data_IF_073916172097
#
_entry.id   IF_073916172097
#
_cell.length_a   1.000
_cell.length_b   1.000
_cell.length_c   1.000
_cell.angle_alpha   90.00
_cell.angle_beta   90.00
_cell.angle_gamma   90.00
#
_symmetry.space_group_name_H-M   'P 1'
#
loop_
_entity.id
_entity.type
_entity.pdbx_description
1 polymer ?
#
# COMPACT_ATOMS: atom_id res chain seq x y z
N UNK A 1 36.67 33.19 -41.40
CA UNK A 1 35.79 33.87 -40.72
C UNK A 1 34.96 33.20 -40.06
N UNK A 2 35.04 32.93 -38.94
CA UNK A 2 34.14 32.13 -37.45
C UNK A 2 33.06 32.78 -37.14
N UNK A 3 31.93 32.18 -37.04
CA UNK A 3 30.90 32.43 -36.04
C UNK A 3 30.34 31.10 -35.74
N UNK A 4 31.06 30.48 -34.31
CA UNK A 4 30.54 30.30 -33.14
C UNK A 4 28.76 30.59 -33.45
N UNK A 5 28.04 29.30 -33.11
CA UNK A 5 26.67 29.45 -33.00
C UNK A 5 26.48 28.19 -31.49
N UNK A 6 27.45 28.48 -30.66
CA UNK A 6 27.81 27.86 -29.39
C UNK A 6 27.14 28.72 -28.50
N UNK A 7 25.18 28.39 -28.61
CA UNK A 7 24.61 28.64 -27.93
C UNK A 7 22.66 28.57 -27.51
N UNK A 8 23.09 26.96 -27.47
CA UNK A 8 21.85 26.57 -27.18
C UNK A 8 22.08 25.60 -25.78
N UNK A 9 22.79 26.44 -24.88
CA UNK A 9 23.57 25.40 -24.11
C UNK A 9 22.88 26.54 -22.58
N UNK A 10 21.53 26.73 -22.95
CA UNK A 10 21.30 27.78 -21.97
C UNK A 10 20.60 26.73 -20.91
N UNK A 11 21.00 25.52 -20.00
CA UNK A 11 20.63 26.24 -18.85
C UNK A 11 20.00 24.88 -18.30
N UNK A 12 21.11 23.89 -18.37
CA UNK A 12 20.82 22.56 -17.11
C UNK A 12 22.72 22.53 -16.81
N UNK A 13 23.08 23.21 -16.08
CA UNK A 13 24.24 23.35 -15.55
C UNK A 13 24.40 22.73 -14.28
N UNK A 14 24.16 21.70 -13.57
CA UNK A 14 23.70 20.84 -12.29
C UNK A 14 23.28 19.42 -12.17
N UNK A 15 23.30 18.95 -11.62
CA UNK A 15 22.73 17.42 -11.46
C UNK A 15 21.06 17.98 -11.46
N UNK A 16 20.06 17.85 -12.95
CA UNK A 16 19.12 17.90 -13.00
C UNK A 16 18.43 17.03 -11.83
N UNK A 17 17.71 17.92 -11.28
CA UNK A 17 17.02 17.05 -9.94
C UNK A 17 15.72 15.95 -10.99
N UNK A 18 15.35 16.69 -11.76
CA UNK A 18 14.34 15.84 -12.54
C UNK A 18 15.01 14.53 -13.19
N UNK A 19 16.18 14.54 -13.89
CA UNK A 19 16.96 13.31 -14.37
C UNK A 19 17.67 12.37 -13.89
N UNK A 20 17.90 12.46 -12.15
CA UNK A 20 17.81 11.58 -11.25
C UNK A 20 16.74 10.93 -10.47
N UNK A 21 15.57 12.36 -10.35
CA UNK A 21 14.33 12.06 -9.00
C UNK A 21 13.76 10.89 -10.06
N UNK A 22 13.35 11.26 -11.51
CA UNK A 22 12.60 9.96 -12.20
C UNK A 22 12.92 8.70 -12.20
N UNK A 23 14.08 8.31 -12.59
CA UNK A 23 14.61 6.95 -12.55
C UNK A 23 14.69 6.52 -11.31
N UNK A 24 14.96 7.31 -10.10
CA UNK A 24 14.52 6.55 -8.75
C UNK A 24 13.05 6.30 -8.50
N UNK A 25 12.21 7.09 -8.58
CA UNK A 25 10.89 7.06 -8.66
C UNK A 25 10.47 6.18 -9.54
N UNK A 26 11.11 6.02 -11.03
CA UNK A 26 10.48 4.49 -11.60
C UNK A 26 10.94 3.00 -10.92
N UNK A 27 12.00 3.27 -10.39
CA UNK A 27 12.53 1.87 -9.77
C UNK A 27 11.79 1.34 -8.25
N UNK A 28 11.05 2.96 -7.69
CA UNK A 28 10.36 2.56 -6.24
C UNK A 28 9.24 2.34 -7.17
N UNK A 29 8.68 2.84 -8.10
CA UNK A 29 7.43 2.05 -8.59
C UNK A 29 7.35 0.82 -9.03
N UNK A 30 8.50 0.48 -9.63
CA UNK A 30 8.51 -0.83 -10.10
C UNK A 30 8.72 -2.18 -9.04
N UNK A 31 8.97 -1.71 -7.78
CA UNK A 31 9.34 -2.80 -6.69
C UNK A 31 7.55 -2.59 -6.11
N UNK A 32 6.96 -1.81 -5.67
CA UNK A 32 5.82 -1.37 -5.22
C UNK A 32 5.07 -2.50 -5.96
N UNK A 33 5.03 -1.84 -7.49
CA UNK A 33 4.32 -2.81 -8.26
C UNK A 33 3.98 -4.21 -8.32
N UNK A 34 5.40 -4.70 -8.31
CA UNK A 34 5.28 -5.95 -7.93
C UNK A 34 4.71 -6.96 -6.77
N UNK A 35 5.55 -6.01 -5.21
CA UNK A 35 4.42 -5.80 -4.25
C UNK A 35 3.27 -6.73 -4.61
N UNK A 36 2.60 -5.18 -5.00
CA UNK A 36 0.87 -5.26 -5.03
C UNK A 36 0.72 -6.60 -5.62
N UNK A 37 1.48 -6.64 -6.98
CA UNK A 37 0.67 -8.06 -7.73
C UNK A 37 0.65 -9.09 -7.20
N UNK A 38 2.03 -9.66 -5.87
CA UNK A 38 2.03 -10.71 -5.32
C UNK A 38 1.46 -10.83 -4.48
N UNK A 39 1.36 -9.33 -3.53
CA UNK A 39 0.09 -9.30 -2.55
C UNK A 39 -1.13 -9.72 -2.91
N UNK A 40 -1.54 -8.90 -3.83
CA UNK A 40 -3.15 -9.33 -4.78
C UNK A 40 -3.23 -10.55 -5.25
N UNK A 41 -2.34 -11.31 -5.42
CA UNK A 41 -2.79 -12.88 -5.95
C UNK A 41 -2.95 -13.54 -4.97
N UNK A 42 -1.75 -13.26 -4.02
CA UNK A 42 -1.71 -14.28 -2.39
C UNK A 42 -3.36 -13.92 -1.79
N UNK A 43 -3.62 -12.66 -1.93
CA UNK A 43 -5.28 -12.38 -1.32
C UNK A 43 -6.35 -12.58 -1.91
N UNK A 44 -6.29 -13.44 -3.01
CA UNK A 44 -7.19 -13.67 -3.69
C UNK A 44 -7.37 -15.30 -3.74
N UNK A 45 -6.49 -16.10 -2.76
CA UNK A 45 -6.37 -17.22 -2.72
C UNK A 45 -7.85 -17.59 -1.46
N UNK A 46 -8.88 -16.64 -1.20
CA UNK A 46 -9.91 -17.04 -0.56
C UNK A 46 -11.02 -15.97 -1.10
N UNK A 47 -12.10 -16.44 -0.98
CA UNK A 47 -13.22 -15.50 -1.76
C UNK A 47 -13.12 -14.10 -1.13
N UNK A 48 -13.36 -13.78 0.10
CA UNK A 48 -13.29 -12.38 1.00
C UNK A 48 -12.06 -11.84 0.46
N UNK A 49 -11.16 -12.25 0.61
CA UNK A 49 -9.50 -11.55 -0.15
C UNK A 49 -9.76 -11.34 -1.35
N UNK A 50 -10.18 -12.10 -2.08
CA UNK A 50 -10.30 -11.27 -3.75
C UNK A 50 -11.63 -10.51 -3.80
N UNK A 51 -12.23 -9.59 -2.95
CA UNK A 51 -12.73 -8.90 -3.01
C UNK A 51 -11.34 -7.64 -2.51
N UNK A 52 -10.86 -7.29 -2.32
CA UNK A 52 -9.78 -6.76 -1.65
C UNK A 52 -8.64 -6.67 -2.86
N UNK A 53 -8.16 -7.56 -2.96
CA UNK A 53 -7.02 -8.38 -3.67
C UNK A 53 -7.20 -7.99 -4.95
N UNK A 54 -8.39 -8.45 -5.63
CA UNK A 54 -8.21 -7.98 -7.64
C UNK A 54 -8.29 -6.62 -7.54
N UNK A 55 -8.78 -5.47 -6.48
CA UNK A 55 -8.69 -4.13 -6.85
C UNK A 55 -6.90 -3.49 -6.50
N UNK A 56 -6.30 -4.66 -5.93
CA UNK A 56 -5.19 -4.25 -5.52
C UNK A 56 -3.89 -5.12 -6.34
N UNK A 57 -4.45 -5.97 -7.06
CA UNK A 57 -3.49 -6.23 -8.39
C UNK A 57 -3.55 -5.73 -9.18
N UNK A 58 -5.09 -5.30 -9.36
CA UNK A 58 -4.79 -3.89 -11.00
C UNK A 58 -4.15 -2.77 -10.73
N UNK A 59 -4.63 -2.35 -9.13
CA UNK A 59 -3.34 -1.59 -9.04
C UNK A 59 -1.86 -1.50 -9.06
N UNK A 60 -1.29 -2.42 -9.19
CA UNK A 60 -0.08 -3.21 -8.65
C UNK A 60 0.61 -3.00 -10.29
N UNK A 61 -0.30 -3.64 -11.28
CA UNK A 61 0.11 -3.47 -12.45
C UNK A 61 -0.01 -2.21 -13.14
N UNK A 62 -0.74 -0.96 -12.70
CA UNK A 62 -0.97 0.17 -13.21
C UNK A 62 0.35 0.98 -12.73
N UNK A 63 0.70 0.54 -11.52
CA UNK A 63 1.97 1.50 -11.13
C UNK A 63 3.54 0.87 -11.79
N UNK A 64 3.25 -0.36 -12.59
CA UNK A 64 4.04 -1.00 -12.67
C UNK A 64 4.61 -0.10 -14.65
N UNK A 65 3.34 -0.55 -15.12
CA UNK A 65 3.19 0.49 -16.40
C UNK A 65 3.31 2.09 -16.38
N UNK A 66 2.90 2.69 -15.16
CA UNK A 66 3.45 4.00 -15.10
C UNK A 66 4.87 4.18 -15.28
N UNK A 67 5.81 3.36 -14.03
CA UNK A 67 6.95 3.41 -14.00
C UNK A 67 7.44 2.94 -15.53
N UNK A 68 7.48 2.28 -16.11
CA UNK A 68 7.85 2.14 -17.67
C UNK A 68 7.69 3.02 -18.44
N UNK A 69 6.47 3.73 -18.19
CA UNK A 69 6.02 5.11 -19.26
C UNK A 69 7.37 6.14 -19.04
N UNK A 70 7.38 6.43 -17.03
CA UNK A 70 8.19 7.55 -17.21
C UNK A 70 9.81 7.33 -17.79
N UNK A 71 10.28 6.05 -17.69
CA UNK A 71 11.46 5.50 -18.17
C UNK A 71 11.81 5.44 -19.41
N UNK A 72 10.44 5.56 -20.47
CA UNK A 72 10.13 6.17 -21.88
C UNK A 72 10.47 7.39 -21.87
N UNK A 73 9.90 8.32 -21.09
CA UNK A 73 9.74 9.53 -21.36
C UNK A 73 11.39 9.97 -21.26
N UNK A 74 11.90 9.33 -20.25
CA UNK A 74 14.11 9.94 -20.35
C UNK A 74 14.66 9.45 -21.13
N UNK A 75 14.23 8.09 -21.68
CA UNK A 75 14.84 8.15 -22.86
C UNK A 75 14.86 8.62 -24.24
N UNK A 76 13.15 9.03 -24.50
CA UNK A 76 13.07 9.44 -25.99
C UNK A 76 12.49 10.61 -25.96
N UNK A 77 12.53 11.69 -24.86
CA UNK A 77 11.83 13.06 -24.51
C UNK A 77 10.38 13.22 -24.86
N UNK A 78 9.52 11.70 -24.68
CA UNK A 78 8.68 12.09 -25.49
C UNK A 78 7.21 12.48 -24.77
N UNK A 79 7.02 13.50 -24.99
CA UNK A 79 5.88 14.14 -23.73
C UNK A 79 4.52 13.03 -23.64
N UNK A 80 4.18 12.35 -24.64
CA UNK A 80 3.31 11.60 -24.77
C UNK A 80 3.66 10.09 -23.90
N UNK A 81 4.33 9.96 -23.62
CA UNK A 81 4.89 9.03 -22.44
C UNK A 81 4.81 9.73 -21.23
N UNK A 82 5.11 10.83 -20.75
CA UNK A 82 4.81 11.55 -19.76
C UNK A 82 3.65 11.51 -19.26
N UNK A 83 2.90 12.19 -20.07
CA UNK A 83 1.14 12.23 -19.83
C UNK A 83 0.33 10.73 -19.12
N UNK A 84 0.84 9.41 -20.29
CA UNK A 84 0.30 8.01 -19.65
C UNK A 84 0.91 7.77 -18.71
N UNK A 85 2.17 7.64 -18.15
CA UNK A 85 2.59 7.43 -16.81
C UNK A 85 1.96 8.62 -15.78
N UNK A 86 1.78 9.71 -15.66
CA UNK A 86 0.82 10.69 -14.90
C UNK A 86 -0.53 9.45 -15.15
N UNK A 87 -1.08 9.78 -15.97
CA UNK A 87 -2.31 8.98 -16.17
C UNK A 87 -2.28 7.59 -15.61
N UNK A 88 -2.00 6.97 -15.48
CA UNK A 88 -1.48 5.61 -14.91
C UNK A 88 -1.25 5.97 -13.35
N UNK A 89 -0.62 6.40 -13.20
CA UNK A 89 0.15 6.84 -11.78
C UNK A 89 -1.13 7.38 -10.77
N UNK A 90 -1.79 8.73 -11.50
CA UNK A 90 -2.78 9.22 -10.36
C UNK A 90 -4.06 7.93 -10.82
N UNK A 91 -4.14 7.35 -11.50
CA UNK A 91 -5.38 6.36 -11.58
C UNK A 91 -4.85 4.66 -10.20
N UNK A 92 -3.61 4.90 -10.17
CA UNK A 92 -3.37 3.94 -9.16
C UNK A 92 -3.82 4.28 -7.88
N UNK A 93 -3.37 6.18 -7.55
CA UNK A 93 -3.81 6.43 -6.24
C UNK A 93 -5.41 6.40 -6.39
N UNK A 94 -6.25 6.79 -7.18
CA UNK A 94 -7.80 5.97 -7.13
C UNK A 94 -8.18 4.98 -6.58
N UNK A 95 -7.28 4.23 -7.35
CA UNK A 95 -7.67 2.42 -6.68
C UNK A 95 -6.93 2.74 -5.13
N UNK A 96 -6.03 2.92 -5.11
CA UNK A 96 -5.64 3.14 -3.41
C UNK A 96 -6.26 3.60 -2.56
N UNK A 97 -6.67 5.02 -2.71
CA UNK A 97 -7.44 5.79 -2.03
C UNK A 97 -9.34 4.85 -1.47
N UNK A 98 -9.64 4.42 -2.43
CA UNK A 98 -10.85 3.61 -2.29
C UNK A 98 -10.23 2.69 -1.07
N UNK A 99 -9.56 1.63 -1.78
CA UNK A 99 -8.96 0.55 -0.98
C UNK A 99 -8.67 1.03 0.66
N UNK A 100 -7.55 2.08 0.65
CA UNK A 100 -7.47 2.13 1.88
C UNK A 100 -9.04 2.74 2.97
N UNK A 101 -9.74 3.25 2.43
CA UNK A 101 -11.15 3.47 3.37
C UNK A 101 -12.00 2.17 3.46
N UNK A 102 -11.63 1.28 2.64
CA UNK A 102 -12.31 -0.01 2.74
C UNK A 102 -11.50 -1.01 3.94
N UNK A 103 -10.01 -0.64 4.07
CA UNK A 103 -9.15 -1.27 4.79
C UNK A 103 -9.65 -0.70 6.52
N UNK A 104 -9.89 0.57 6.60
CA UNK A 104 -9.97 0.77 7.84
C UNK A 104 -11.45 0.62 8.28
N UNK A 105 -12.62 0.46 7.71
CA UNK A 105 -13.53 -0.22 7.95
C UNK A 105 -13.26 -1.55 8.41
N UNK A 106 -12.90 -2.74 8.15
CA UNK A 106 -12.29 -3.53 8.04
C UNK A 106 -11.75 -3.64 9.62
N UNK A 107 -10.47 -3.12 9.59
CA UNK A 107 -9.59 -2.94 11.01
C UNK A 107 -10.43 -2.54 12.00
N UNK A 108 -11.60 -1.41 11.95
CA UNK A 108 -12.03 -0.95 12.93
C UNK A 108 -13.30 -2.54 13.14
N UNK A 109 -13.79 -2.87 12.81
CA UNK A 109 -14.50 -4.11 13.06
C UNK A 109 -13.82 -5.39 13.36
N UNK A 110 -12.79 -5.20 13.25
CA UNK A 110 -11.53 -6.28 13.94
C UNK A 110 -11.45 -6.03 15.50
N UNK A 111 -11.13 -4.61 15.20
CA UNK A 111 -10.67 -4.07 16.90
C UNK A 111 -12.33 -4.11 17.66
N UNK A 112 -13.52 -3.70 16.93
CA UNK A 112 -14.33 -4.01 17.94
C UNK A 112 -14.64 -5.67 18.22
N UNK A 113 -14.62 -6.27 17.52
CA UNK A 113 -14.59 -7.99 17.94
C UNK A 113 -13.78 -8.09 18.72
N UNK A 114 -12.51 -7.80 18.58
CA UNK A 114 -11.39 -8.34 19.45
C UNK A 114 -11.48 -7.77 20.88
N UNK A 115 -12.37 -6.34 21.31
CA UNK A 115 -12.11 -5.66 22.70
C UNK A 115 -13.90 -6.55 22.93
N UNK A 116 -14.75 -6.58 22.42
CA UNK A 116 -16.04 -7.78 22.76
C UNK A 116 -15.14 -9.37 23.27
N UNK A 117 -14.41 -9.93 22.15
CA UNK A 117 -14.39 -11.39 22.84
C UNK A 117 -13.24 -11.10 24.27
N UNK A 118 -12.74 -10.38 24.53
CA UNK A 118 -11.49 -9.60 25.19
C UNK A 118 -12.53 -9.43 26.63
N UNK A 119 -13.13 -8.93 26.47
CA UNK A 119 -14.03 -8.79 27.61
C UNK A 119 -15.13 -9.64 27.83
N UNK A 120 -15.49 -10.53 27.09
CA UNK A 120 -16.39 -11.76 27.05
C UNK A 120 -15.24 -12.75 28.29
N UNK A 121 -14.12 -13.10 27.54
CA UNK A 121 -13.33 -14.29 28.11
C UNK A 121 -13.18 -13.27 29.69
N UNK A 122 -13.06 -12.07 29.86
CA UNK A 122 -12.82 -11.77 31.08
C UNK A 122 -13.94 -11.49 32.12
N UNK A 123 -15.22 -11.94 31.48
CA UNK A 123 -16.62 -12.21 32.74
C UNK A 123 -15.88 -13.40 33.00
N UNK A 124 -15.79 -14.41 32.51
CA UNK A 124 -16.13 -15.93 32.75
C UNK A 124 -15.25 -16.33 33.56
N UNK A 125 -13.81 -15.46 33.88
CA UNK A 125 -13.00 -15.87 34.71
C UNK A 125 -12.89 -15.50 35.87
N UNK A 126 -14.24 -14.27 36.06
CA UNK A 126 -14.40 -13.25 37.46
C UNK A 126 -15.60 -14.81 38.84
N UNK A 127 -16.26 -15.26 38.24
CA UNK A 127 -17.32 -16.22 38.96
C UNK A 127 -16.37 -17.51 39.27
N UNK A 128 -15.62 -17.79 38.24
CA UNK A 128 -14.62 -19.60 38.68
C UNK A 128 -13.65 -19.03 40.21
N UNK A 129 -12.90 -17.49 40.06
CA UNK A 129 -12.23 -17.55 41.14
C UNK A 129 -12.61 -17.54 42.66
N UNK A 130 -14.08 -16.81 42.57
CA UNK A 130 -14.83 -16.26 43.80
C UNK A 130 -14.85 -17.90 44.21
N UNK A 131 -15.78 -18.68 43.08
CA UNK A 131 -16.46 -19.82 43.85
C UNK A 131 -15.41 -20.68 44.34
N UNK A 132 -13.99 -20.87 43.83
CA UNK A 132 -12.91 -21.49 44.40
C UNK A 132 -12.56 -21.14 45.35
N UNK A 133 -12.32 -19.50 46.09
CA UNK A 133 -11.78 -19.34 47.11
C UNK A 133 -12.99 -19.61 48.48
N UNK A 134 -14.13 -19.66 47.99
CA UNK A 134 -14.98 -19.88 48.89
C UNK A 134 -14.87 -21.71 49.18
N UNK A 135 -15.02 -22.35 48.58
CA UNK A 135 -14.61 -23.62 48.66
C UNK A 135 -13.77 -24.18 49.33
N UNK A 136 -12.75 -23.15 49.37
CA UNK A 136 -11.52 -23.82 50.41
C UNK A 136 -11.77 -23.04 51.83
N UNK A 137 -12.65 -21.67 51.44
CA UNK A 137 -12.78 -21.74 53.23
C UNK A 137 -13.28 -22.58 53.99
N UNK A 138 -14.59 -22.99 52.68
CA UNK A 138 -15.46 -24.03 53.64
C UNK A 138 -14.55 -25.44 53.90
N UNK A 139 -14.02 -26.34 52.91
CA UNK A 139 -13.16 -27.08 53.17
C UNK A 139 -12.08 -26.96 54.53
N UNK A 140 -11.63 -25.98 55.30
CA UNK A 140 -10.82 -25.68 56.25
C UNK A 140 -12.15 -25.43 57.47
N UNK A 141 -13.39 -25.16 57.66
CA UNK A 141 -13.73 -24.93 58.99
C UNK A 141 -14.48 -26.02 59.01
N UNK A 142 -14.70 -27.14 58.19
CA UNK A 142 -15.38 -28.72 58.16
C UNK A 142 -14.49 -29.62 58.69
#
# INVERSE_FOLDING_TARGET
MSTSGSSFEAGVSGPSGLGQLIPKMASDMKFIGIFLIVAGVLSCLTIIGAVVGVPTLISGLRLRESADAFTIYLDRNDFSSLERAIERQSRYFFIQKVLLIISILIIVAEFVLFFLFFLAGFNEMGPHILTQSLRYLTDLIV
#
